data_IF_582999174743
#
_entry.id   IF_582999174743
#
_cell.length_a   1.000
_cell.length_b   1.000
_cell.length_c   1.000
_cell.angle_alpha   90.00
_cell.angle_beta   90.00
_cell.angle_gamma   90.00
#
_symmetry.space_group_name_H-M   'P 1'
#
loop_
_entity.id
_entity.type
_entity.pdbx_description
1 polymer ?
#
# COMPACT_ATOMS: atom_id res chain seq x y z
N UNK A 1 -2.02 -18.74 -2.48
CA UNK A 1 -3.29 -18.07 -2.09
C UNK A 1 -2.98 -16.58 -3.02
N UNK A 2 -1.89 -16.01 -2.87
CA UNK A 2 -2.10 -14.43 -3.26
C UNK A 2 -2.11 -14.56 -4.75
N UNK A 3 -1.31 -14.92 -5.41
CA UNK A 3 -0.88 -15.13 -6.66
C UNK A 3 -2.18 -15.84 -7.77
N UNK A 4 -3.42 -16.43 -6.80
CA UNK A 4 -3.84 -17.16 -7.60
C UNK A 4 -5.58 -15.90 -6.95
N UNK A 5 -5.75 -15.19 -6.19
CA UNK A 5 -6.18 -14.31 -5.91
C UNK A 5 -6.38 -13.17 -5.98
N UNK A 6 -4.86 -12.36 -6.00
CA UNK A 6 -5.10 -10.97 -5.90
C UNK A 6 -3.91 -10.69 -6.45
N UNK A 7 -3.41 -11.80 -7.62
CA UNK A 7 -2.55 -11.05 -8.73
C UNK A 7 -3.40 -10.16 -10.09
N UNK A 8 -3.68 -8.51 -9.31
CA UNK A 8 -3.80 -7.98 -10.20
C UNK A 8 -3.95 -6.35 -9.38
N UNK A 9 -3.66 -5.50 -10.52
CA UNK A 9 -3.47 -4.03 -9.86
C UNK A 9 -4.41 -3.61 -8.80
N UNK A 10 -4.18 -3.27 -7.89
CA UNK A 10 -5.37 -2.47 -6.52
C UNK A 10 -5.27 -3.87 -5.36
N UNK A 11 -4.26 -4.83 -5.31
CA UNK A 11 -4.25 -5.73 -4.23
C UNK A 11 -3.26 -5.52 -3.60
N UNK A 12 -2.95 -6.38 -2.34
CA UNK A 12 -2.31 -6.21 -1.36
C UNK A 12 -1.84 -7.63 -0.42
N UNK A 13 -0.53 -7.80 -0.26
CA UNK A 13 -0.02 -9.02 0.19
C UNK A 13 0.80 -8.35 1.54
N UNK A 14 0.58 -8.95 3.09
CA UNK A 14 1.16 -7.97 4.30
C UNK A 14 1.53 -9.44 4.67
N UNK A 15 2.42 -9.56 4.85
CA UNK A 15 3.42 -10.73 5.55
C UNK A 15 4.22 -10.42 6.75
N UNK A 16 3.95 -10.43 8.19
CA UNK A 16 4.79 -9.94 9.34
C UNK A 16 5.82 -11.50 9.34
N UNK A 17 7.41 -10.86 9.42
CA UNK A 17 8.35 -11.42 9.78
C UNK A 17 9.25 -11.55 11.14
N UNK A 18 9.06 -11.88 11.48
CA UNK A 18 10.06 -11.50 13.05
C UNK A 18 11.31 -11.73 12.72
N UNK A 19 12.17 -11.38 12.81
CA UNK A 19 13.82 -12.01 12.86
C UNK A 19 14.23 -12.98 11.91
N UNK A 20 13.86 -13.12 10.81
CA UNK A 20 14.48 -14.20 9.82
C UNK A 20 13.83 -15.45 10.06
N UNK A 21 13.33 -15.69 11.13
CA UNK A 21 12.56 -17.23 10.82
C UNK A 21 11.35 -17.18 11.17
N UNK A 22 10.89 -16.16 12.44
CA UNK A 22 9.41 -16.37 12.98
C UNK A 22 8.76 -15.94 11.94
N UNK A 23 7.64 -16.95 11.42
CA UNK A 23 6.16 -15.99 10.74
C UNK A 23 5.19 -15.19 11.81
N UNK A 24 4.75 -14.02 11.17
CA UNK A 24 3.89 -13.28 12.57
C UNK A 24 2.69 -14.75 12.34
N UNK A 25 1.91 -13.97 13.18
CA UNK A 25 0.79 -14.67 13.32
C UNK A 25 -0.23 -14.60 12.19
N UNK A 26 -0.11 -13.47 11.44
CA UNK A 26 -1.21 -12.91 10.89
C UNK A 26 -0.70 -12.71 9.13
N UNK A 27 -1.13 -13.13 7.94
CA UNK A 27 -0.98 -12.79 6.76
C UNK A 27 -2.35 -12.23 6.31
N UNK A 28 -1.98 -10.87 5.96
CA UNK A 28 -3.15 -10.43 5.04
C UNK A 28 -2.86 -10.10 3.24
N UNK A 29 -4.05 -10.64 3.11
CA UNK A 29 -3.99 -10.80 1.40
C UNK A 29 -5.61 -9.92 0.97
N UNK A 30 -5.19 -8.74 0.68
CA UNK A 30 -6.17 -8.01 -0.11
C UNK A 30 -6.38 -7.88 -1.42
N UNK A 31 -7.69 -8.73 -1.46
CA UNK A 31 -8.42 -8.58 -3.29
C UNK A 31 -8.26 -7.36 -3.77
N UNK A 32 -8.48 -7.64 -5.23
CA UNK A 32 -8.55 -5.94 -5.83
C UNK A 32 -9.79 -5.41 -5.36
N UNK A 33 -9.29 -4.32 -5.10
CA UNK A 33 -10.30 -2.87 -4.35
C UNK A 33 -11.18 -2.54 -5.80
N UNK A 34 -12.13 -2.30 -5.82
CA UNK A 34 -13.17 -1.75 -5.88
C UNK A 34 -13.00 -0.08 -6.41
N UNK A 35 -13.25 0.46 -5.32
CA UNK A 35 -12.31 1.95 -4.56
C UNK A 35 -10.60 1.99 -4.57
N UNK A 36 -10.48 3.23 -5.50
CA UNK A 36 -9.29 3.41 -4.99
C UNK A 36 -9.25 5.27 -4.80
N UNK A 37 -8.78 5.50 -3.77
CA UNK A 37 -8.18 7.10 -3.74
C UNK A 37 -6.95 7.46 -4.07
N UNK A 38 -7.34 8.67 -5.12
CA UNK A 38 -5.56 9.04 -5.47
C UNK A 38 -5.32 10.77 -5.10
N UNK A 39 -4.14 11.18 -4.44
CA UNK A 39 -4.05 12.56 -4.53
C UNK A 39 -2.92 12.82 -5.09
N UNK A 40 -3.20 13.76 -5.58
CA UNK A 40 -2.14 14.78 -6.54
C UNK A 40 -2.40 15.86 -5.87
N UNK A 41 -0.77 16.60 -5.31
CA UNK A 41 -1.26 17.82 -4.97
C UNK A 41 -2.49 18.05 -3.75
N UNK A 42 -3.46 18.88 -4.18
CA UNK A 42 -4.52 19.14 -3.25
C UNK A 42 -5.78 18.62 -3.95
N UNK A 43 -5.77 18.12 -5.31
CA UNK A 43 -6.62 17.37 -5.71
C UNK A 43 -6.83 15.78 -5.18
N UNK A 44 -7.69 15.67 -5.01
CA UNK A 44 -8.34 13.98 -4.59
C UNK A 44 -9.46 12.97 -5.32
N UNK A 45 -9.16 12.38 -6.16
CA UNK A 45 -9.51 11.77 -7.35
C UNK A 45 -10.40 10.22 -6.35
N UNK A 46 -11.27 10.01 -6.55
CA UNK A 46 -12.02 8.48 -6.32
C UNK A 46 -12.05 8.15 -7.28
N UNK A 47 -11.56 6.74 -7.61
CA UNK A 47 -12.40 5.96 -8.70
C UNK A 47 -12.75 4.76 -8.23
N UNK A 48 -13.81 4.33 -9.01
CA UNK A 48 -14.46 2.80 -8.75
C UNK A 48 -14.33 2.57 -9.86
N UNK A 49 -14.34 1.04 -9.95
CA UNK A 49 -14.00 -0.09 -11.07
C UNK A 49 -12.52 0.78 -12.13
N UNK A 50 -11.71 1.72 -11.65
CA UNK A 50 -10.87 2.05 -12.80
C UNK A 50 -11.64 3.20 -13.55
N UNK A 51 -13.13 3.87 -12.87
CA UNK A 51 -13.43 5.06 -13.67
C UNK A 51 -13.70 5.70 -12.17
N UNK A 52 -13.33 7.48 -12.69
CA UNK A 52 -13.44 8.80 -11.80
C UNK A 52 -14.81 8.38 -11.44
N UNK A 53 -15.12 8.87 -10.38
CA UNK A 53 -16.47 8.96 -10.23
C UNK A 53 -16.88 10.15 -8.91
N UNK A 54 -15.54 10.31 -8.40
CA UNK A 54 -15.37 12.08 -7.70
C UNK A 54 -13.95 12.52 -7.72
N UNK A 55 -14.39 13.63 -8.06
CA UNK A 55 -12.68 14.89 -8.19
C UNK A 55 -13.25 15.99 -7.08
N UNK A 56 -11.95 16.57 -5.78
CA UNK A 56 -12.49 17.30 -5.17
C UNK A 56 -10.64 18.03 -5.02
N UNK A 57 -11.42 19.45 -5.07
CA UNK A 57 -9.95 20.71 -4.66
C UNK A 57 -10.47 20.37 -3.38
N UNK A 58 -9.38 20.43 -2.59
CA UNK A 58 -8.88 20.71 -0.78
C UNK A 58 -8.06 21.58 -0.66
N UNK A 59 -8.63 21.81 0.71
CA UNK A 59 -7.22 22.66 1.46
C UNK A 59 -6.33 22.04 2.48
N UNK A 60 -7.06 20.46 2.74
CA UNK A 60 -5.90 19.70 3.74
C UNK A 60 -6.59 18.36 2.74
N UNK A 61 -5.71 17.69 2.29
CA UNK A 61 -6.52 16.30 1.91
C UNK A 61 -5.81 15.06 3.09
N UNK A 62 -5.40 15.69 3.93
CA UNK A 62 -5.21 14.25 4.91
C UNK A 62 -6.25 14.86 5.81
N UNK A 63 -6.67 15.91 5.65
CA UNK A 63 -8.34 15.88 6.85
C UNK A 63 -9.65 15.41 5.93
N UNK A 64 -9.33 15.18 4.28
CA UNK A 64 -10.34 14.95 3.57
C UNK A 64 -9.84 13.13 3.54
N UNK A 65 -9.04 12.81 3.96
CA UNK A 65 -8.91 11.67 4.21
C UNK A 65 -9.33 10.69 5.29
N UNK A 66 -9.37 11.85 6.41
CA UNK A 66 -9.70 11.06 7.83
C UNK A 66 -11.21 11.30 7.65
N UNK A 67 -12.08 12.40 7.13
CA UNK A 67 -13.40 12.33 6.78
C UNK A 67 -14.16 11.66 5.66
N UNK A 68 -13.20 10.92 5.24
CA UNK A 68 -13.70 9.78 4.41
C UNK A 68 -13.69 8.77 5.40
N UNK A 69 -12.84 8.17 5.60
CA UNK A 69 -12.35 6.95 6.77
C UNK A 69 -13.39 7.45 7.70
N UNK A 70 -13.90 8.17 7.98
CA UNK A 70 -15.02 8.24 9.23
C UNK A 70 -16.76 8.04 8.74
N UNK A 71 -16.66 7.75 7.47
CA UNK A 71 -17.95 7.53 7.05
C UNK A 71 -18.41 6.13 7.28
N UNK A 72 -17.47 5.16 7.38
CA UNK A 72 -17.31 3.76 7.25
C UNK A 72 -17.90 3.39 9.22
N UNK A 73 -18.51 2.82 9.40
CA UNK A 73 -19.05 2.34 10.71
C UNK A 73 -18.77 0.70 10.77
N UNK A 74 -17.60 0.13 10.71
CA UNK A 74 -17.83 -1.72 11.14
C UNK A 74 -18.04 -1.99 12.01
N UNK A 75 -18.33 -2.97 12.41
CA UNK A 75 -18.38 -3.32 13.71
C UNK A 75 -17.36 -4.17 14.29
N UNK A 76 -16.84 -4.25 15.89
CA UNK A 76 -15.68 -5.07 15.80
C UNK A 76 -16.59 -6.78 16.38
N UNK A 77 -15.86 -7.42 15.87
CA UNK A 77 -15.73 -8.78 16.14
C UNK A 77 -14.89 -9.26 17.12
N UNK A 78 -14.87 -9.86 17.68
CA UNK A 78 -13.92 -10.50 18.79
C UNK A 78 -13.29 -11.58 18.11
N UNK A 79 -13.85 -12.70 17.32
CA UNK A 79 -13.74 -13.62 16.78
C UNK A 79 -12.47 -12.81 15.00
N UNK A 80 -12.64 -11.56 14.71
CA UNK A 80 -11.78 -11.11 14.07
C UNK A 80 -10.79 -10.98 14.30
N UNK A 81 -9.46 -10.66 13.54
CA UNK A 81 -7.85 -9.81 14.30
C UNK A 81 -8.35 -8.21 13.99
N UNK A 82 -7.58 -7.69 14.90
CA UNK A 82 -8.26 -5.98 14.68
C UNK A 82 -8.03 -5.49 13.52
N UNK A 83 -7.11 -5.60 12.49
CA UNK A 83 -6.79 -5.68 11.04
C UNK A 83 -7.96 -6.51 10.09
N UNK A 84 -9.00 -5.78 9.82
CA UNK A 84 -9.73 -6.85 9.29
C UNK A 84 -10.57 -5.94 7.62
N UNK A 85 -10.16 -5.07 7.23
CA UNK A 85 -10.57 -4.18 6.34
C UNK A 85 -10.07 -3.16 6.73
N UNK A 86 -10.42 -1.41 5.76
CA UNK A 86 -9.95 0.06 6.13
C UNK A 86 -9.65 0.77 4.47
N UNK A 87 -8.77 1.58 4.72
CA UNK A 87 -7.93 1.85 3.99
C UNK A 87 -6.65 1.73 4.23
N UNK A 88 -5.77 1.12 2.67
CA UNK A 88 -4.60 0.51 2.63
C UNK A 88 -3.61 0.85 1.27
N UNK A 89 -2.83 1.50 1.13
CA UNK A 89 -1.93 2.19 0.40
C UNK A 89 -0.74 2.32 0.82
N UNK A 90 -0.01 3.70 0.31
CA UNK A 90 1.14 4.73 0.39
C UNK A 90 0.71 5.99 0.67
N UNK A 91 1.59 6.57 1.82
CA UNK A 91 1.36 7.88 1.95
C UNK A 91 3.14 8.48 1.16
N UNK A 92 3.15 9.16 0.17
CA UNK A 92 4.66 9.77 -0.30
C UNK A 92 5.38 10.29 0.54
N UNK A 93 6.29 10.99 0.39
CA UNK A 93 7.04 11.14 0.90
C UNK A 93 6.96 12.88 0.89
N UNK A 94 6.43 13.25 -0.28
CA UNK A 94 6.48 14.85 -0.14
C UNK A 94 4.69 14.85 0.71
N UNK A 95 4.06 13.92 1.05
CA UNK A 95 2.86 14.39 1.64
C UNK A 95 3.19 15.72 2.70
N UNK A 96 4.53 15.73 3.93
CA UNK A 96 5.14 16.62 4.21
C UNK A 96 4.74 17.97 3.83
N UNK A 97 4.55 18.35 2.68
CA UNK A 97 4.20 19.51 2.37
C UNK A 97 2.82 20.03 2.67
N UNK A 98 2.17 19.10 3.29
CA UNK A 98 0.70 19.47 3.76
C UNK A 98 0.74 19.89 5.22
N UNK A 99 1.43 19.26 6.03
CA UNK A 99 1.59 19.14 7.29
C UNK A 99 2.84 20.74 7.72
N UNK A 100 3.49 21.02 6.57
CA UNK A 100 4.92 21.69 7.11
C UNK A 100 4.62 23.12 6.01
N UNK A 101 3.99 24.46 6.44
CA UNK A 101 3.91 25.19 5.47
C UNK A 101 5.60 25.72 4.88
N UNK A 102 6.44 25.35 5.36
CA UNK A 102 8.02 25.43 5.29
C UNK A 102 8.32 25.26 3.78
N UNK A 103 7.53 23.74 4.06
CA UNK A 103 7.99 23.09 2.42
C UNK A 103 7.07 22.88 1.29
N UNK A 104 5.95 23.95 1.51
CA UNK A 104 4.76 23.49 0.70
C UNK A 104 5.21 24.48 -0.60
N UNK A 105 6.23 25.05 -0.65
CA UNK A 105 6.37 25.86 -1.99
C UNK A 105 7.79 25.45 -2.83
N UNK A 106 8.42 23.86 -2.15
CA UNK A 106 9.44 23.21 -2.93
C UNK A 106 8.76 22.42 -4.40
N UNK A 107 9.12 23.13 -5.09
CA UNK A 107 8.72 22.73 -6.60
C UNK A 107 10.33 21.80 -6.95
N UNK A 108 9.92 20.65 -6.81
CA UNK A 108 10.42 19.42 -7.49
C UNK A 108 9.98 18.81 -8.73
N UNK A 109 10.83 18.69 -9.42
CA UNK A 109 10.74 17.97 -10.98
C UNK A 109 9.79 16.26 -10.74
N UNK A 110 8.46 16.42 -10.91
CA UNK A 110 7.89 14.72 -11.38
C UNK A 110 8.40 14.31 -11.72
N UNK A 111 9.34 13.55 -12.24
CA UNK A 111 9.53 12.79 -13.85
C UNK A 111 8.47 11.44 -13.86
N UNK A 112 7.75 10.62 -12.46
CA UNK A 112 7.26 9.75 -12.48
C UNK A 112 5.74 9.87 -12.43
N UNK A 113 4.96 11.13 -12.11
CA UNK A 113 4.01 11.22 -12.17
C UNK A 113 3.03 10.39 -11.21
N UNK A 114 3.23 10.12 -10.17
CA UNK A 114 2.73 9.40 -9.13
C UNK A 114 1.94 9.98 -8.33
N UNK A 115 0.57 9.50 -7.89
CA UNK A 115 -0.13 10.23 -6.61
C UNK A 115 0.97 10.32 -5.05
N UNK A 116 0.81 11.20 -5.12
CA UNK A 116 1.43 11.98 -3.78
C UNK A 116 0.56 10.66 -2.42
N UNK A 117 -0.97 10.43 -2.60
CA UNK A 117 -1.03 9.39 -1.93
C UNK A 117 -2.40 8.67 -2.58
N UNK A 118 -2.18 7.32 -2.50
CA UNK A 118 -2.62 6.34 -3.12
C UNK A 118 -2.68 5.24 -1.75
N UNK A 119 -4.67 5.32 -1.69
CA UNK A 119 -5.38 4.32 -1.03
C UNK A 119 -6.39 3.44 -1.44
N UNK A 120 -6.47 2.22 -1.44
CA UNK A 120 -7.57 1.22 -2.00
C UNK A 120 -8.27 1.19 -0.71
N UNK A 121 -9.28 0.88 -0.67
CA UNK A 121 -10.32 0.78 0.12
C UNK A 121 -10.63 -0.97 0.28
N UNK A 122 -10.17 -1.41 1.31
CA UNK A 122 -9.89 -2.78 1.48
C UNK A 122 -11.49 -3.32 2.23
N UNK A 123 -12.70 -3.89 0.97
CA UNK A 123 -13.98 -4.60 1.91
C UNK A 123 -13.29 -5.87 1.29
N UNK A 124 -12.95 -6.66 0.89
CA UNK A 124 -12.78 -8.03 0.56
C UNK A 124 -10.93 -8.15 0.61
N UNK A 125 -11.08 -9.55 1.85
CA UNK A 125 -9.81 -9.90 2.18
C UNK A 125 -9.55 -11.12 2.91
N UNK A 126 -8.67 -12.03 2.86
CA UNK A 126 -8.31 -13.01 3.29
C UNK A 126 -7.32 -12.88 4.41
N UNK A 127 -7.69 -13.53 5.54
CA UNK A 127 -6.53 -13.35 6.75
C UNK A 127 -6.10 -14.84 7.38
N UNK A 128 -5.05 -15.26 7.02
CA UNK A 128 -3.90 -16.51 7.41
C UNK A 128 -3.79 -16.38 9.08
N UNK A 129 -4.65 -17.07 9.64
CA UNK A 129 -3.87 -16.66 10.99
C UNK A 129 -2.89 -18.69 10.79
N UNK A 130 -1.97 -17.89 10.88
CA UNK A 130 -0.75 -18.93 10.79
C UNK A 130 -0.74 -19.57 12.39
N UNK A 131 -1.34 -19.17 13.38
CA UNK A 131 -0.90 -19.77 14.51
C UNK A 131 -2.23 -21.22 14.79
N UNK A 132 -3.08 -20.25 14.12
CA UNK A 132 -4.57 -21.82 14.59
C UNK A 132 -5.00 -22.78 13.09
N UNK A 133 -3.97 -22.30 11.89
CA UNK A 133 -3.98 -22.58 10.64
C UNK A 133 -5.38 -22.55 9.99
N UNK A 134 -6.20 -21.26 10.46
CA UNK A 134 -7.42 -20.86 10.14
C UNK A 134 -7.03 -19.89 8.62
N UNK A 135 -8.09 -19.79 7.99
CA UNK A 135 -8.00 -18.56 6.68
C UNK A 135 -9.66 -17.81 7.22
N UNK A 136 -9.52 -16.74 7.41
CA UNK A 136 -10.74 -16.01 7.23
C UNK A 136 -10.62 -15.33 6.29
N UNK A 137 -12.29 -15.77 5.31
CA UNK A 137 -12.36 -14.56 4.15
C UNK A 137 -13.69 -13.68 4.99
N UNK A 138 -12.87 -12.39 4.81
CA UNK A 138 -14.15 -11.34 4.66
C UNK A 138 -14.37 -10.18 3.61
N UNK A 139 -15.79 -10.20 4.08
CA UNK A 139 -16.19 -9.17 2.90
C UNK A 139 -17.16 -8.15 3.97
N UNK A 140 -16.68 -6.92 3.31
CA UNK A 140 -17.45 -5.80 3.63
C UNK A 140 -18.64 -4.95 2.69
N UNK A 141 -19.57 -5.06 3.44
CA UNK A 141 -20.83 -4.49 2.12
C UNK A 141 -21.39 -3.45 3.13
N UNK A 142 -21.87 -2.43 2.17
CA UNK A 142 -22.91 -1.33 2.78
C UNK A 142 -24.16 -1.62 2.33
N UNK A 143 -24.95 -1.78 3.53
CA UNK A 143 -26.11 -2.47 3.57
C UNK A 143 -27.64 -1.45 2.64
N UNK A 144 -27.07 -0.30 2.22
CA UNK A 144 -28.12 0.38 1.77
C UNK A 144 -27.89 -0.22 -0.05
N UNK A 145 -26.59 -0.70 -0.70
CA UNK A 145 -26.28 -1.27 -1.97
C UNK A 145 -26.31 -2.59 -2.38
N UNK A 146 -26.13 -3.29 -0.94
CA UNK A 146 -25.86 -4.68 -1.35
C UNK A 146 -26.93 -5.31 -0.08
N UNK A 147 -27.35 -6.57 -0.59
CA UNK A 147 -28.27 -7.62 0.30
C UNK A 147 -27.26 -8.06 1.10
N UNK A 148 -27.61 -9.19 2.53
CA UNK A 148 -26.73 -10.27 2.69
C UNK A 148 -26.27 -11.45 1.88
N UNK A 149 -27.18 -11.84 0.98
CA UNK A 149 -27.23 -13.20 -0.12
C UNK A 149 -26.57 -12.36 -1.10
N UNK A 150 -25.98 -11.21 -1.36
CA UNK A 150 -25.05 -10.79 -2.01
C UNK A 150 -23.50 -11.09 -1.33
N UNK A 151 -23.40 -10.80 -0.24
CA UNK A 151 -22.30 -11.20 0.36
C UNK A 151 -21.70 -12.49 0.54
N UNK A 152 -23.15 -13.02 1.05
CA UNK A 152 -22.77 -14.67 1.19
C UNK A 152 -22.53 -15.31 -0.35
N UNK A 153 -22.70 -15.10 -1.41
CA UNK A 153 -22.67 -15.45 -2.87
C UNK A 153 -21.24 -14.81 -3.28
N UNK A 154 -20.89 -13.65 -2.89
CA UNK A 154 -19.15 -13.08 -2.94
C UNK A 154 -18.15 -13.82 -2.11
N UNK A 155 -18.70 -14.50 -0.95
CA UNK A 155 -17.60 -15.22 0.02
C UNK A 155 -17.91 -16.41 -0.69
N UNK A 156 -18.42 -17.33 -0.91
CA UNK A 156 -18.53 -18.72 -1.75
C UNK A 156 -17.58 -18.56 -3.07
N UNK A 157 -18.08 -17.72 -4.05
CA UNK A 157 -16.93 -17.08 -5.13
C UNK A 157 -15.62 -16.83 -4.95
N UNK A 158 -15.24 -16.31 -3.50
CA UNK A 158 -14.00 -16.55 -3.20
C UNK A 158 -13.56 -17.97 -2.89
N UNK A 159 -14.00 -18.15 -1.80
CA UNK A 159 -13.92 -20.05 -1.47
C UNK A 159 -13.54 -20.82 -2.64
N UNK A 160 -14.25 -21.12 -3.60
CA UNK A 160 -14.24 -21.44 -4.83
C UNK A 160 -13.36 -21.35 -5.86
N UNK A 161 -12.95 -20.01 -5.45
CA UNK A 161 -11.51 -19.65 -6.46
C UNK A 161 -10.12 -20.20 -5.62
N UNK A 162 -10.53 -20.33 -4.58
CA UNK A 162 -9.25 -20.71 -3.41
C UNK A 162 -8.98 -22.58 -3.54
N UNK A 163 -10.26 -23.11 -4.05
CA UNK A 163 -10.28 -24.33 -4.46
C UNK A 163 -9.73 -25.02 -5.73
N UNK A 164 -9.69 -24.15 -6.65
CA UNK A 164 -9.10 -24.55 -8.06
C UNK A 164 -8.08 -24.57 -8.21
N UNK A 165 -7.03 -25.21 -8.72
CA UNK A 165 -6.01 -25.42 -9.29
C UNK A 165 -5.42 -24.14 -9.33
N UNK A 166 -3.95 -24.05 -9.52
CA UNK A 166 -3.54 -22.67 -9.55
C UNK A 166 -1.96 -23.41 -10.91
N UNK A 167 -2.15 -22.47 -12.01
CA UNK A 167 -1.49 -23.30 -12.72
C UNK A 167 0.17 -22.16 -12.31
N UNK A 168 1.45 -22.47 -12.01
CA UNK A 168 2.51 -21.60 -11.90
C UNK A 168 2.80 -20.85 -12.81
N UNK A 169 2.49 -19.58 -12.76
CA UNK A 169 2.91 -18.51 -13.48
C UNK A 169 4.75 -18.19 -13.48
N UNK A 170 5.27 -18.79 -14.81
CA UNK A 170 6.68 -18.95 -14.29
C UNK A 170 7.42 -17.44 -14.12
N UNK A 171 8.65 -17.40 -13.57
CA UNK A 171 9.04 -16.21 -12.55
C UNK A 171 9.37 -15.84 -14.47
N UNK A 172 9.19 -14.70 -14.62
CA UNK A 172 9.99 -14.09 -15.99
C UNK A 172 11.69 -13.90 -15.54
N UNK A 173 12.42 -14.63 -16.37
CA UNK A 173 13.97 -14.63 -16.49
C UNK A 173 14.62 -13.29 -16.83
N UNK A 174 15.14 -12.72 -15.34
CA UNK A 174 15.41 -11.87 -15.17
C UNK A 174 16.92 -11.50 -16.02
N UNK A 175 17.15 -11.38 -17.02
CA UNK A 175 18.16 -10.66 -17.73
C UNK A 175 18.84 -9.90 -17.23
N UNK A 176 18.16 -9.29 -16.19
CA UNK A 176 18.81 -7.49 -15.70
C UNK A 176 20.85 -8.06 -15.27
N UNK A 177 21.21 -7.58 -15.21
CA UNK A 177 22.81 -6.85 -14.81
C UNK A 177 22.78 -6.09 -14.14
N UNK A 178 23.68 -6.25 -12.95
CA UNK A 178 24.14 -4.96 -12.45
C UNK A 178 24.83 -4.09 -13.00
N UNK A 179 24.99 -3.98 -14.45
CA UNK A 179 25.71 -2.89 -15.24
C UNK A 179 24.35 -2.15 -16.28
N UNK A 180 23.02 -2.76 -15.99
CA UNK A 180 21.87 -2.31 -16.56
C UNK A 180 21.59 -1.09 -15.88
N UNK A 181 21.95 -0.99 -14.56
CA UNK A 181 21.68 -0.13 -13.60
C UNK A 181 22.55 1.33 -13.80
N UNK A 182 22.40 2.60 -14.48
CA UNK A 182 23.07 4.06 -14.68
C UNK A 182 22.26 4.90 -13.70
N UNK A 183 23.53 5.22 -12.64
CA UNK A 183 22.59 6.12 -11.27
C UNK A 183 23.26 7.63 -11.87
N UNK A 184 21.93 8.63 -12.10
CA UNK A 184 22.00 9.76 -12.54
C UNK A 184 23.25 10.58 -11.69
N UNK A 185 22.93 10.30 -10.39
CA UNK A 185 24.04 10.77 -9.18
C UNK A 185 25.27 10.74 -9.41
N UNK A 186 25.64 9.55 -9.41
CA UNK A 186 27.05 9.08 -9.67
C UNK A 186 28.06 9.02 -8.30
N UNK A 187 28.88 8.23 -8.53
CA UNK A 187 30.00 8.06 -7.12
C UNK A 187 30.77 9.68 -6.25
N UNK A 188 31.28 10.56 -7.28
CA UNK A 188 31.91 11.41 -6.54
C UNK A 188 30.94 12.46 -5.87
N UNK A 189 29.55 12.41 -6.36
CA UNK A 189 28.43 13.10 -6.02
C UNK A 189 28.05 12.92 -4.42
N UNK A 190 27.79 11.55 -5.00
CA UNK A 190 27.66 10.79 -3.60
C UNK A 190 28.43 10.73 -2.21
N UNK A 191 29.92 10.26 -2.84
CA UNK A 191 31.02 10.68 -1.25
C UNK A 191 31.03 12.08 -0.59
N UNK A 192 31.01 13.37 -1.75
CA UNK A 192 30.57 14.56 -1.27
C UNK A 192 29.30 14.76 -0.40
N UNK A 193 28.39 14.43 -0.70
CA UNK A 193 27.35 14.70 -0.01
C UNK A 193 27.24 13.88 1.06
N UNK A 194 28.49 12.50 1.51
CA UNK A 194 27.92 11.62 2.32
C UNK A 194 29.12 12.62 3.42
N UNK A 195 30.29 13.54 3.15
CA UNK A 195 30.91 14.38 4.08
C UNK A 195 30.28 15.85 3.78
N UNK A 196 29.11 16.02 2.85
CA UNK A 196 28.22 17.17 3.65
C UNK A 196 27.65 16.98 4.87
N UNK A 197 26.62 15.53 4.37
CA UNK A 197 25.88 15.33 5.83
C UNK A 197 26.80 15.29 7.15
N UNK A 198 28.18 14.42 7.09
CA UNK A 198 29.15 14.52 8.28
C UNK A 198 29.12 16.14 9.03
N UNK A 199 29.14 16.95 8.18
CA UNK A 199 28.97 18.25 8.84
C UNK A 199 27.80 18.64 9.19
N UNK A 200 26.71 18.55 8.69
CA UNK A 200 25.53 18.75 9.55
C UNK A 200 25.02 18.13 10.68
N UNK A 201 25.60 16.70 10.99
CA UNK A 201 25.53 15.67 11.76
C UNK A 201 26.21 16.79 13.01
N UNK A 202 27.62 17.15 12.65
CA UNK A 202 28.43 18.12 13.79
C UNK A 202 28.28 19.36 14.07
N UNK A 203 27.12 20.16 13.33
CA UNK A 203 26.70 21.56 13.22
C UNK A 203 25.31 21.03 13.70
N UNK A 204 24.96 19.83 14.73
CA UNK A 204 23.95 19.66 15.24
C UNK A 204 22.63 19.73 14.26
N UNK A 205 22.35 19.58 13.25
CA UNK A 205 21.07 20.18 11.84
C UNK A 205 20.56 18.61 11.82
N UNK A 206 20.90 17.27 11.86
CA UNK A 206 20.63 16.38 11.96
C UNK A 206 21.34 15.21 12.68
N UNK A 207 20.44 14.81 13.44
CA UNK A 207 21.31 13.27 14.29
C UNK A 207 21.31 12.17 13.50
N UNK A 208 20.65 11.52 11.95
CA UNK A 208 20.73 10.61 11.45
C UNK A 208 20.47 10.92 10.29
N UNK A 209 20.89 10.43 9.11
CA UNK A 209 20.57 10.40 7.27
C UNK A 209 20.99 9.15 6.66
N UNK A 210 19.75 9.24 6.17
CA UNK A 210 19.53 7.82 4.88
C UNK A 210 20.69 8.63 3.44
N UNK A 211 21.99 7.80 3.25
CA UNK A 211 22.13 9.13 2.09
C UNK A 211 22.07 7.76 0.64
N UNK A 212 21.44 6.98 1.08
CA UNK A 212 21.25 5.39 -0.26
C UNK A 212 20.12 4.76 0.07
N UNK A 213 19.38 4.48 -0.83
CA UNK A 213 18.09 3.82 -1.01
C UNK A 213 18.80 2.11 -1.61
N UNK A 214 18.47 1.52 -0.80
CA UNK A 214 18.77 -0.57 -1.44
C UNK A 214 17.94 -1.11 -1.72
N UNK A 215 17.56 -1.56 -3.16
CA UNK A 215 17.21 -2.90 -3.69
C UNK A 215 17.70 -4.69 -2.51
N UNK A 216 16.96 -4.90 -1.82
CA UNK A 216 16.95 -6.14 -1.66
C UNK A 216 16.21 -7.28 -2.49
N UNK A 217 16.85 -8.50 -3.06
CA UNK A 217 16.01 -9.10 -3.78
C UNK A 217 15.68 -9.54 -2.69
N UNK A 218 13.94 -10.22 -2.35
CA UNK A 218 13.67 -11.66 -1.06
C UNK A 218 13.88 -12.21 -2.06
N UNK A 219 14.99 -13.29 -1.91
CA UNK A 219 14.76 -14.81 -2.51
C UNK A 219 13.59 -15.54 -1.64
N UNK A 220 12.50 -15.94 -2.35
CA UNK A 220 11.58 -16.79 -1.96
C UNK A 220 11.66 -18.14 -2.75
#
# INVERSE_FOLDING_TARGET
MYLKLANSPYSYFLESVQGGEKWGRYSFIGLTAETVIKVYDYEVKVEKNGVLVEQHVVEDPLEWIENYQNQFNVPKLDDLPDFNGGLVGYFGYEIIRYIEPRLANINKTDELNVADILLMVSNDLLVVDNLSSKVHIITHINPDESTYEDALSKLNLIEDNIKKSFQHVPSPKAGIQTDDFVSSFGKNNFMKTVEDIQRYIIAGDVMQAVSYTHLRAHET
#
